data_IF_249913060537
#
_entry.id   IF_249913060537
#
_cell.length_a   1.000
_cell.length_b   1.000
_cell.length_c   1.000
_cell.angle_alpha   90.00
_cell.angle_beta   90.00
_cell.angle_gamma   90.00
#
_symmetry.space_group_name_H-M   'P 1'
#
loop_
_entity.id
_entity.type
_entity.pdbx_description
1 polymer ?
#
# COMPACT_ATOMS: atom_id res chain seq x y z
N UNK A 1 0.33 14.44 -2.58
CA UNK A 1 -0.73 13.71 -1.99
C UNK A 1 0.31 12.81 -0.98
N UNK A 2 -0.09 12.36 0.31
CA UNK A 2 0.55 12.04 1.41
C UNK A 2 -0.32 10.41 1.20
N UNK A 3 0.39 9.48 1.61
CA UNK A 3 -0.17 7.99 1.62
C UNK A 3 -0.95 7.86 3.34
N UNK A 4 -2.15 8.31 3.23
CA UNK A 4 -2.73 7.65 4.43
C UNK A 4 -3.19 6.66 4.86
N UNK A 5 -2.90 5.40 5.30
CA UNK A 5 -3.16 4.05 5.48
C UNK A 5 -4.37 3.67 6.49
N UNK A 6 -4.96 2.97 6.54
CA UNK A 6 -5.90 2.41 6.91
C UNK A 6 -5.95 1.01 6.69
N UNK A 7 -5.83 0.18 7.77
CA UNK A 7 -5.84 -1.55 7.46
C UNK A 7 -7.22 -1.85 8.02
N UNK A 8 -8.28 -2.23 7.14
CA UNK A 8 -9.71 -2.56 7.66
C UNK A 8 -9.54 -3.77 8.40
N UNK A 9 -11.18 -3.95 8.98
CA UNK A 9 -11.16 -4.81 9.80
C UNK A 9 -12.96 -4.25 10.23
N UNK A 10 -13.77 -5.25 10.79
CA UNK A 10 -15.18 -5.09 11.28
C UNK A 10 -15.02 -4.79 12.91
N UNK A 11 -13.32 -5.34 13.70
CA UNK A 11 -12.96 -4.48 14.55
C UNK A 11 -12.56 -2.61 14.51
N UNK A 12 -12.50 -2.17 15.74
CA UNK A 12 -11.81 -0.91 15.45
C UNK A 12 -11.17 -0.73 17.22
N UNK A 13 -10.03 -1.09 16.51
CA UNK A 13 -8.73 -0.91 17.96
C UNK A 13 -8.60 -1.88 18.87
N UNK A 14 -9.09 -3.54 18.57
CA UNK A 14 -9.21 -4.42 19.57
C UNK A 14 -10.78 -4.48 20.42
N UNK A 15 -11.82 -3.50 19.29
CA UNK A 15 -13.20 -3.37 20.36
C UNK A 15 -13.68 -5.47 19.82
N UNK A 16 -13.42 -5.81 19.51
CA UNK A 16 -13.59 -7.34 18.69
C UNK A 16 -12.41 -7.93 18.74
N UNK A 17 -12.21 -9.30 19.13
CA UNK A 17 -11.43 -10.10 19.60
C UNK A 17 -11.41 -11.57 19.09
N UNK A 18 -10.57 -11.77 17.58
CA UNK A 18 -10.77 -12.65 17.41
C UNK A 18 -9.49 -13.48 16.55
N UNK A 19 -9.68 -14.44 16.02
CA UNK A 19 -8.35 -14.69 14.79
C UNK A 19 -8.47 -13.75 13.55
N UNK A 20 -9.51 -12.96 13.25
CA UNK A 20 -9.14 -12.17 11.75
C UNK A 20 -8.86 -10.87 12.52
N UNK A 21 -9.55 -10.18 13.01
CA UNK A 21 -9.12 -8.85 13.94
C UNK A 21 -7.66 -9.01 14.38
N UNK A 22 -7.10 -10.03 14.91
CA UNK A 22 -5.89 -9.76 15.37
C UNK A 22 -4.80 -9.68 14.34
N UNK A 23 -5.23 -10.60 13.19
CA UNK A 23 -4.11 -11.01 12.27
C UNK A 23 -3.83 -9.58 11.61
N UNK A 24 -5.12 -8.58 11.62
CA UNK A 24 -5.12 -7.74 11.13
C UNK A 24 -4.06 -6.64 11.70
N UNK A 25 -4.82 -6.78 13.35
CA UNK A 25 -3.56 -5.77 14.33
C UNK A 25 -2.36 -6.12 14.32
N UNK A 26 -1.91 -7.54 13.95
CA UNK A 26 -0.37 -7.68 14.07
C UNK A 26 0.10 -7.56 12.49
N UNK A 27 -0.66 -7.22 11.58
CA UNK A 27 0.10 -6.40 10.56
C UNK A 27 0.23 -5.26 10.54
N UNK A 28 -0.61 -4.30 11.39
CA UNK A 28 -0.25 -2.99 11.70
C UNK A 28 1.36 -3.10 12.39
N UNK A 29 1.24 -3.73 13.46
CA UNK A 29 2.33 -3.52 14.36
C UNK A 29 3.48 -3.97 13.04
N UNK A 30 4.11 -5.14 12.45
CA UNK A 30 4.93 -5.21 11.27
C UNK A 30 5.10 -3.88 10.77
N UNK A 31 4.02 -3.69 10.17
CA UNK A 31 4.56 -2.24 8.96
C UNK A 31 4.74 -1.35 10.39
N UNK A 32 4.50 -0.89 10.96
CA UNK A 32 4.84 0.09 12.12
C UNK A 32 6.15 -0.39 12.69
N UNK A 33 6.92 -1.46 12.89
CA UNK A 33 8.28 -2.11 12.73
C UNK A 33 9.18 -1.46 11.78
N UNK A 34 8.37 -1.92 10.62
CA UNK A 34 9.22 -1.74 9.13
C UNK A 34 9.61 -0.50 8.27
N UNK A 35 8.76 0.36 8.88
CA UNK A 35 8.31 1.76 8.77
C UNK A 35 7.62 2.59 9.73
N UNK A 36 8.70 3.00 10.52
CA UNK A 36 8.30 3.77 11.94
C UNK A 36 7.49 5.11 10.93
N UNK A 37 7.87 5.75 10.20
CA UNK A 37 7.33 6.79 9.81
C UNK A 37 6.11 7.06 8.87
N UNK A 38 5.46 5.54 8.63
CA UNK A 38 4.61 5.59 7.74
C UNK A 38 3.48 6.17 8.11
N UNK A 39 2.02 7.29 8.12
CA UNK A 39 0.82 7.22 8.41
C UNK A 39 -0.07 6.28 8.06
N UNK A 40 0.40 5.17 8.76
CA UNK A 40 -0.44 3.57 8.81
C UNK A 40 -1.06 3.50 10.03
N UNK A 41 -2.82 2.82 9.92
CA UNK A 41 -3.53 2.83 11.41
C UNK A 41 -4.44 1.73 11.01
N UNK A 42 -4.58 0.95 12.13
CA UNK A 42 -5.49 -0.21 12.53
C UNK A 42 -5.41 -1.14 12.83
N UNK A 43 -6.23 -2.24 13.53
CA UNK A 43 -7.34 -2.72 12.58
C UNK A 43 -8.47 -1.62 12.91
N UNK A 44 -8.81 -1.22 11.76
CA UNK A 44 -10.72 -0.32 12.07
C UNK A 44 -11.53 -0.27 10.72
N UNK A 45 -12.55 -0.10 11.05
CA UNK A 45 -13.74 -0.30 10.24
C UNK A 45 -13.70 1.01 9.28
N UNK A 46 -14.31 0.57 8.39
CA UNK A 46 -14.40 1.07 6.88
C UNK A 46 -15.02 2.95 7.19
N UNK A 47 -16.09 3.31 7.98
CA UNK A 47 -16.94 4.18 8.65
C UNK A 47 -15.69 5.41 9.40
N UNK A 48 -14.81 4.52 9.84
CA UNK A 48 -14.11 5.13 10.69
C UNK A 48 -12.66 5.73 10.18
N UNK A 49 -12.60 5.12 9.22
CA UNK A 49 -11.23 5.11 8.33
C UNK A 49 -11.77 6.47 7.74
N UNK A 50 -13.01 6.63 7.18
CA UNK A 50 -13.14 7.38 6.14
C UNK A 50 -13.62 9.02 6.35
N UNK A 51 -14.34 9.03 8.00
CA UNK A 51 -14.59 10.26 8.49
C UNK A 51 -13.86 10.53 9.20
N UNK A 52 -12.76 11.64 9.07
CA UNK A 52 -12.13 12.25 9.79
C UNK A 52 -12.92 13.01 11.10
N UNK A 53 -13.57 12.95 11.40
CA UNK A 53 -14.49 13.23 12.70
C UNK A 53 -14.73 12.60 13.23
N UNK A 54 -15.19 10.93 13.25
CA UNK A 54 -15.18 9.98 13.95
C UNK A 54 -13.54 10.10 14.53
N UNK A 55 -12.53 9.89 13.96
CA UNK A 55 -11.34 9.24 14.09
C UNK A 55 -10.78 10.18 15.00
N UNK A 56 -10.57 11.74 15.05
CA UNK A 56 -10.56 12.62 15.87
C UNK A 56 -11.29 12.47 17.11
N UNK A 57 -12.71 12.07 17.13
CA UNK A 57 -13.39 12.27 18.45
C UNK A 57 -12.87 10.68 19.31
N UNK A 58 -13.00 9.59 18.50
CA UNK A 58 -12.85 8.61 19.14
C UNK A 58 -11.53 8.16 19.34
N UNK A 59 -10.81 8.29 18.66
CA UNK A 59 -9.23 7.73 18.05
C UNK A 59 -8.31 8.77 18.45
N UNK A 60 -8.31 9.74 19.06
CA UNK A 60 -7.44 10.94 19.19
C UNK A 60 -5.60 10.41 18.69
N UNK A 61 -5.25 9.23 18.76
CA UNK A 61 -4.50 8.66 19.47
C UNK A 61 -4.04 7.75 17.96
N UNK A 62 -4.17 8.12 17.19
CA UNK A 62 -4.42 7.29 15.51
C UNK A 62 -3.58 8.14 14.88
N UNK A 63 -2.25 7.70 14.15
CA UNK A 63 -1.37 8.45 13.30
C UNK A 63 -1.96 8.80 11.88
N UNK A 64 -2.60 8.74 11.09
CA UNK A 64 -3.05 9.43 9.77
C UNK A 64 -3.63 10.95 10.42
N UNK A 65 -4.27 11.46 11.36
CA UNK A 65 -4.47 12.34 11.96
C UNK A 65 -5.83 13.02 11.25
N UNK A 66 -6.12 12.40 9.87
CA UNK A 66 -7.29 12.87 9.12
C UNK A 66 -7.59 11.54 8.43
N UNK A 67 -8.76 11.96 7.60
CA UNK A 67 -9.53 10.62 6.93
C UNK A 67 -8.53 10.34 5.79
N UNK A 68 -8.17 8.67 6.21
CA UNK A 68 -7.59 7.50 5.16
C UNK A 68 -7.99 7.54 3.93
N UNK A 69 -7.02 7.90 2.48
CA UNK A 69 -6.96 7.94 1.76
C UNK A 69 -5.90 6.69 0.67
N UNK A 70 -5.82 5.83 1.68
CA UNK A 70 -5.26 4.27 0.77
C UNK A 70 -6.19 3.55 1.88
N UNK A 71 -6.81 2.55 1.33
CA UNK A 71 -8.32 1.49 2.09
C UNK A 71 -7.93 -0.05 2.28
N UNK A 72 -6.54 -0.42 2.92
CA UNK A 72 -6.35 -2.14 3.11
C UNK A 72 -7.22 -3.07 3.45
N UNK A 73 -7.57 -3.89 2.58
CA UNK A 73 -8.72 -4.87 3.04
C UNK A 73 -8.05 -6.19 3.27
N UNK A 74 -8.79 -6.92 4.03
CA UNK A 74 -8.09 -7.99 5.28
C UNK A 74 -7.91 -9.38 4.50
N UNK A 75 -8.80 -9.27 3.36
CA UNK A 75 -9.14 -10.25 2.51
C UNK A 75 -9.79 -9.80 0.99
N UNK A 76 -9.38 -10.76 -0.62
CA UNK A 76 -9.70 -10.75 -1.36
C UNK A 76 -11.41 -10.44 -1.77
N UNK A 77 -12.00 -11.16 -1.00
CA UNK A 77 -13.45 -10.94 -1.09
C UNK A 77 -14.05 -10.15 -0.23
N UNK A 78 -13.31 -9.11 0.50
CA UNK A 78 -13.59 -7.68 1.04
C UNK A 78 -13.60 -6.69 0.20
N UNK A 79 -12.16 -6.70 -0.04
CA UNK A 79 -11.35 -5.78 -1.33
C UNK A 79 -12.89 -5.60 -2.63
N UNK A 80 -12.59 -6.85 -3.49
CA UNK A 80 -13.82 -6.94 -4.38
C UNK A 80 -14.90 -6.80 -4.52
N UNK A 81 -15.87 -6.88 -2.90
CA UNK A 81 -16.94 -6.52 -3.37
C UNK A 81 -16.95 -5.03 -2.62
N UNK A 82 -16.37 -4.18 -1.96
CA UNK A 82 -16.16 -3.10 -1.77
C UNK A 82 -15.95 -2.21 -2.99
N UNK A 83 -15.02 -2.67 -3.87
CA UNK A 83 -14.53 -1.67 -5.31
C UNK A 83 -16.08 -1.16 -6.01
N UNK A 84 -16.31 -2.89 -6.25
CA UNK A 84 -17.83 -2.92 -7.12
C UNK A 84 -18.78 -2.34 -6.54
N UNK A 85 -19.19 -2.15 -5.02
CA UNK A 85 -20.02 -1.50 -5.16
C UNK A 85 -19.82 -0.22 -4.88
N UNK A 86 -19.14 0.43 -4.31
CA UNK A 86 -17.98 1.84 -4.61
C UNK A 86 -18.39 2.22 -6.30
N UNK A 87 -18.20 1.65 -7.05
CA UNK A 87 -18.28 1.54 -8.62
C UNK A 87 -19.71 1.97 -8.94
N UNK A 88 -20.62 0.91 -8.60
CA UNK A 88 -21.91 0.73 -8.75
C UNK A 88 -23.11 1.50 -8.20
N UNK A 89 -22.89 1.65 -6.99
CA UNK A 89 -23.87 2.66 -6.38
C UNK A 89 -23.30 3.50 -5.37
N UNK A 90 -21.76 4.17 -5.65
CA UNK A 90 -21.04 5.34 -5.12
C UNK A 90 -20.80 5.98 -6.41
N UNK A 91 -20.86 5.93 -7.80
CA UNK A 91 -20.68 6.68 -8.58
C UNK A 91 -18.95 6.66 -8.80
N UNK A 92 -18.20 6.05 -8.05
CA UNK A 92 -16.99 6.17 -7.95
C UNK A 92 -16.18 5.60 -9.37
N UNK A 93 -15.34 6.04 -10.23
CA UNK A 93 -14.62 5.72 -11.33
C UNK A 93 -13.54 4.48 -10.53
N UNK A 94 -13.40 3.41 -11.34
CA UNK A 94 -12.66 2.53 -10.88
C UNK A 94 -11.50 2.15 -11.94
N UNK A 95 -10.33 2.10 -11.55
CA UNK A 95 -9.02 2.21 -12.32
C UNK A 95 -8.26 1.49 -12.42
N UNK A 96 -8.32 0.07 -12.98
CA UNK A 96 -7.28 -1.11 -13.08
C UNK A 96 -8.18 -2.65 -13.34
N UNK A 97 -7.69 -3.12 -12.96
CA UNK A 97 -6.89 -3.68 -11.64
C UNK A 97 -5.72 -3.29 -12.03
N UNK A 98 -5.03 -3.04 -10.90
CA UNK A 98 -3.25 -2.49 -11.21
C UNK A 98 -2.57 -3.83 -10.44
N UNK A 99 -1.27 -4.26 -11.06
CA UNK A 99 -0.32 -4.94 -10.27
C UNK A 99 0.89 -3.91 -9.35
N UNK A 100 1.59 -4.81 -8.47
CA UNK A 100 1.88 -4.03 -7.53
C UNK A 100 3.66 -4.86 -6.82
N UNK A 101 4.55 -4.37 -6.72
CA UNK A 101 5.64 -5.32 -5.96
C UNK A 101 6.59 -5.90 -7.22
N UNK A 102 6.25 -5.72 -8.40
CA UNK A 102 6.97 -6.45 -9.28
C UNK A 102 8.00 -5.87 -9.93
N UNK A 103 9.30 -6.28 -10.46
CA UNK A 103 10.47 -5.96 -10.66
C UNK A 103 9.97 -5.46 -11.88
N UNK A 104 9.75 -5.32 -13.08
CA UNK A 104 9.24 -4.57 -14.43
C UNK A 104 7.64 -4.68 -14.40
N UNK A 105 6.76 -3.49 -14.52
CA UNK A 105 5.44 -3.28 -14.64
C UNK A 105 4.47 -4.17 -15.69
N UNK A 106 3.64 -4.83 -15.33
CA UNK A 106 2.79 -5.63 -16.33
C UNK A 106 1.39 -5.84 -15.65
N UNK A 107 0.53 -5.19 -16.24
CA UNK A 107 -1.10 -5.03 -16.12
C UNK A 107 -1.77 -6.04 -16.31
N UNK A 108 -3.02 -6.42 -15.95
CA UNK A 108 -3.73 -7.65 -16.85
C UNK A 108 -5.17 -6.70 -16.69
N UNK A 109 -5.53 -7.02 -18.18
CA UNK A 109 -7.15 -5.84 -18.28
C UNK A 109 -8.23 -7.08 -18.32
N UNK A 110 -9.36 -6.63 -17.88
CA UNK A 110 -10.53 -7.13 -17.99
C UNK A 110 -11.01 -7.36 -19.46
N UNK A 111 -11.82 -8.11 -19.79
CA UNK A 111 -12.36 -7.89 -21.57
C UNK A 111 -13.46 -7.26 -21.95
N UNK A 112 -14.28 -6.64 -20.51
CA UNK A 112 -15.32 -5.92 -21.57
C UNK A 112 -15.31 -4.50 -20.16
N UNK A 113 -13.35 -4.18 -20.52
CA UNK A 113 -12.90 -2.95 -19.58
C UNK A 113 -13.51 -1.67 -20.61
N UNK A 114 -13.70 -0.32 -19.73
CA UNK A 114 -14.05 0.62 -21.11
C UNK A 114 -12.80 1.10 -21.59
N UNK A 115 -13.05 1.68 -22.73
CA UNK A 115 -11.44 2.03 -23.74
C UNK A 115 -11.00 3.25 -22.79
N UNK A 116 -11.82 4.01 -21.80
CA UNK A 116 -10.95 4.68 -20.76
C UNK A 116 -10.05 4.43 -19.71
N UNK A 117 -10.56 3.17 -19.13
CA UNK A 117 -9.78 2.38 -18.61
C UNK A 117 -8.38 1.62 -18.63
N UNK A 118 -8.94 1.04 -20.86
CA UNK A 118 -7.10 0.65 -21.12
C UNK A 118 -6.45 2.06 -21.16
N UNK A 119 -6.95 3.02 -21.31
CA UNK A 119 -5.82 4.01 -21.63
C UNK A 119 -4.88 4.61 -20.01
N UNK A 120 -6.12 4.72 -19.46
CA UNK A 120 -5.68 4.79 -18.02
C UNK A 120 -4.45 3.76 -17.23
N UNK A 121 -4.60 2.61 -17.86
CA UNK A 121 -4.10 1.61 -17.10
C UNK A 121 -2.83 1.48 -18.21
N UNK A 122 -2.72 2.01 -18.99
CA UNK A 122 -1.46 1.69 -19.85
C UNK A 122 -0.58 3.06 -19.32
N UNK A 123 -1.33 4.38 -19.11
CA UNK A 123 -0.84 5.81 -18.61
C UNK A 123 0.06 5.22 -16.99
N UNK A 124 -0.39 4.64 -16.44
CA UNK A 124 -0.34 4.01 -15.22
C UNK A 124 0.85 3.20 -15.04
N UNK A 125 1.17 2.18 -16.10
CA UNK A 125 2.07 0.97 -16.44
C UNK A 125 3.68 2.04 -16.76
N UNK A 126 3.25 2.79 -17.59
CA UNK A 126 4.42 3.90 -17.95
C UNK A 126 5.08 4.56 -16.90
N UNK A 127 3.83 5.24 -16.21
CA UNK A 127 4.58 5.93 -14.89
C UNK A 127 5.18 4.89 -14.13
N UNK A 128 4.54 3.82 -13.79
CA UNK A 128 5.47 2.92 -12.54
C UNK A 128 6.58 2.10 -13.58
N UNK A 129 6.48 2.09 -14.42
CA UNK A 129 8.02 1.66 -15.24
C UNK A 129 9.00 3.15 -15.19
N UNK A 130 8.61 4.64 -15.40
CA UNK A 130 9.55 5.51 -15.30
C UNK A 130 10.14 5.54 -13.54
N UNK A 131 9.00 5.28 -13.10
CA UNK A 131 9.32 5.25 -11.59
C UNK A 131 10.46 4.28 -10.80
N UNK A 132 10.11 3.21 -11.43
CA UNK A 132 10.98 1.88 -11.29
C UNK A 132 12.95 2.34 -11.92
N UNK A 133 12.87 2.80 -12.95
CA UNK A 133 14.01 3.17 -13.43
C UNK A 133 14.40 4.42 -12.83
N UNK A 134 13.95 5.12 -12.72
CA UNK A 134 14.37 6.30 -11.33
C UNK A 134 14.82 5.96 -10.01
N UNK A 135 14.29 5.10 -9.78
CA UNK A 135 15.03 4.41 -8.38
C UNK A 135 16.19 3.18 -8.85
N UNK A 136 16.44 3.40 -10.05
CA UNK A 136 17.69 2.43 -10.64
C UNK A 136 18.09 3.21 -11.19
N UNK A 137 18.24 4.37 -11.67
CA UNK A 137 19.13 5.56 -12.19
C UNK A 137 20.53 5.14 -11.09
N UNK A 138 21.68 5.86 -11.85
CA UNK A 138 22.94 5.58 -10.43
C UNK A 138 23.04 6.63 -9.53
N UNK A 139 22.82 6.47 -8.56
CA UNK A 139 23.57 7.39 -7.76
C UNK A 139 24.76 8.01 -7.87
N UNK A 140 24.31 9.54 -8.59
CA UNK A 140 25.33 10.36 -9.61
C UNK A 140 26.53 9.62 -9.20
N UNK A 141 27.06 9.58 -10.65
CA UNK A 141 28.34 8.68 -11.01
C UNK A 141 29.42 10.36 -10.25
N UNK A 142 29.86 9.80 -9.14
CA UNK A 142 30.86 10.76 -7.80
C UNK A 142 32.09 10.20 -8.61
N UNK A 143 32.86 11.04 -9.49
CA UNK A 143 33.88 10.38 -10.25
C UNK A 143 34.99 10.12 -9.08
N UNK A 144 35.23 8.82 -9.76
CA UNK A 144 36.66 8.59 -9.25
C UNK A 144 37.53 9.03 -9.50
N UNK A 145 38.06 10.36 -8.47
CA UNK A 145 39.34 10.42 -8.75
C UNK A 145 39.30 11.33 -7.29
N UNK A 146 40.22 10.52 -6.61
CA UNK A 146 40.73 10.69 -5.10
C UNK A 146 40.20 11.06 -4.04
N UNK A 147 41.09 10.11 -2.75
CA UNK A 147 41.37 10.50 -1.34
C UNK A 147 39.95 9.97 -0.90
N UNK A 148 40.31 8.39 -0.32
CA UNK A 148 39.88 8.15 1.14
C UNK A 148 39.22 9.02 2.34
N UNK A 149 38.07 8.23 2.79
CA UNK A 149 37.88 8.60 4.60
C UNK A 149 36.66 8.67 4.34
N UNK A 150 35.86 7.59 5.25
CA UNK A 150 34.98 7.82 6.23
C UNK A 150 33.91 7.74 5.88
N UNK A 151 32.74 6.96 6.47
CA UNK A 151 31.23 7.02 6.90
C UNK A 151 30.46 7.71 7.12
N UNK A 152 29.65 7.89 5.74
CA UNK A 152 27.85 7.35 6.03
C UNK A 152 27.19 7.36 5.30
N UNK A 153 26.69 5.95 4.52
CA UNK A 153 26.00 5.35 3.91
C UNK A 153 24.62 4.45 4.32
N UNK A 154 23.76 4.82 4.76
CA UNK A 154 22.86 3.61 4.72
C UNK A 154 21.37 4.68 5.10
N UNK A 155 20.49 4.80 3.95
CA UNK A 155 19.34 5.15 4.36
C UNK A 155 18.77 5.18 2.75
N UNK A 156 17.30 4.35 2.18
CA UNK A 156 16.80 4.29 1.47
C UNK A 156 17.35 3.21 0.50
N UNK A 157 16.75 2.09 0.26
CA UNK A 157 17.15 0.88 -0.83
C UNK A 157 17.22 -0.17 0.71
N UNK A 158 16.25 -0.33 1.13
CA UNK A 158 15.69 -2.11 1.64
C UNK A 158 15.18 -2.32 2.62
N UNK A 159 13.85 -2.62 2.10
CA UNK A 159 12.45 -3.30 3.09
C UNK A 159 11.86 -4.12 2.20
N UNK A 160 12.28 -4.59 0.56
CA UNK A 160 11.87 -5.80 -0.06
C UNK A 160 12.82 -6.54 -0.26
N UNK A 161 14.20 -6.95 0.02
CA UNK A 161 14.96 -8.05 -0.27
C UNK A 161 15.23 -8.95 0.63
N UNK A 162 14.60 -9.04 1.79
CA UNK A 162 15.18 -9.53 2.90
C UNK A 162 13.73 -10.53 3.66
N UNK A 163 13.19 -11.50 2.69
CA UNK A 163 12.13 -12.42 2.75
C UNK A 163 12.50 -13.22 1.77
N UNK A 164 14.13 -14.28 2.67
CA UNK A 164 14.00 -15.29 1.54
C UNK A 164 12.64 -16.42 1.37
N UNK A 165 11.91 -16.45 -0.15
CA UNK A 165 10.98 -17.19 -0.27
C UNK A 165 11.61 -18.81 -0.58
N UNK A 166 11.46 -19.65 0.37
CA UNK A 166 12.31 -20.79 0.22
C UNK A 166 11.05 -21.81 0.30
N UNK A 167 10.65 -21.57 -0.89
CA UNK A 167 9.76 -23.46 -0.69
C UNK A 167 10.02 -23.84 -2.11
N UNK A 168 10.55 -24.80 -2.43
CA UNK A 168 10.95 -25.53 -3.85
C UNK A 168 9.02 -26.07 -4.35
N UNK A 169 8.91 -26.24 -5.66
CA UNK A 169 7.80 -27.30 -5.71
C UNK A 169 7.95 -28.96 -5.88
N UNK A 170 7.26 -29.24 -5.02
CA UNK A 170 7.00 -30.91 -4.87
C UNK A 170 5.91 -31.08 -5.40
N UNK A 171 5.49 -31.57 -6.73
CA UNK A 171 4.75 -32.51 -7.66
C UNK A 171 3.28 -31.82 -7.72
#
# INVERSE_FOLDING_TARGET
>A
MEPRVAMLSYSNFGSVRDANTRRVAQAVEIVRRCRPDSLIDGEMQADTAVVAETLAEHFPFNRPGEAANVLIFPELSSGNMAYKLLERLGGAKAVGPLLMGISKPFNVLQRNTEMENVVNVIAITVAQMQRLEQAKAPCCELKLSGMRGFMSFALAISVFDTVPFNEEPRF
#
